data_IF_512905046426
#
_entry.id   IF_512905046426
#
_cell.length_a   1.000
_cell.length_b   1.000
_cell.length_c   1.000
_cell.angle_alpha   90.00
_cell.angle_beta   90.00
_cell.angle_gamma   90.00
#
_symmetry.space_group_name_H-M   'P 1'
#
loop_
_entity.id
_entity.type
_entity.pdbx_description
1 polymer ?
#
# COMPACT_ATOMS: atom_id res chain seq x y z
N UNK A 1 -10.11 2.37 0.72
CA UNK A 1 -8.39 3.17 0.97
C UNK A 1 -8.15 3.08 -0.26
N UNK A 2 -6.65 3.93 -0.31
CA UNK A 2 -6.12 4.18 -1.47
C UNK A 2 -4.67 4.11 -0.90
N UNK A 3 -3.42 3.39 -1.78
CA UNK A 3 -2.11 3.33 -1.41
C UNK A 3 -1.86 4.33 -2.88
N UNK A 4 -1.08 5.40 -1.68
CA UNK A 4 -0.52 6.69 -2.57
C UNK A 4 1.29 6.31 -2.71
N UNK A 5 1.85 5.94 -3.68
CA UNK A 5 3.16 5.76 -4.41
C UNK A 5 3.59 7.30 -4.05
N UNK A 6 4.76 7.56 -3.22
CA UNK A 6 5.55 8.65 -2.47
C UNK A 6 6.85 8.67 -2.77
N UNK A 7 7.44 9.74 -3.50
CA UNK A 7 8.37 9.69 -3.76
C UNK A 7 9.17 11.15 -2.70
N UNK A 8 10.23 10.53 -2.08
CA UNK A 8 10.98 10.79 -0.69
C UNK A 8 12.86 11.41 -1.41
N UNK A 9 12.92 12.62 -1.01
CA UNK A 9 14.42 12.87 -1.52
C UNK A 9 15.35 11.87 -0.26
N UNK A 10 16.44 10.93 -0.87
CA UNK A 10 17.40 10.17 -0.04
C UNK A 10 18.16 10.61 0.48
N UNK A 11 17.66 11.54 2.07
CA UNK A 11 18.09 12.37 3.16
C UNK A 11 17.93 12.67 4.32
N UNK A 12 18.59 12.77 5.42
CA UNK A 12 17.80 12.90 6.50
C UNK A 12 16.56 14.11 6.70
N UNK A 13 15.57 13.38 7.45
CA UNK A 13 14.31 14.35 7.50
C UNK A 13 13.25 14.33 6.17
N UNK A 14 13.82 14.05 5.20
CA UNK A 14 12.28 13.47 3.71
C UNK A 14 11.42 12.51 4.78
N UNK A 15 11.52 11.37 5.54
CA UNK A 15 10.35 11.02 5.98
C UNK A 15 9.35 11.79 7.46
N UNK A 16 10.51 12.13 8.20
CA UNK A 16 10.03 13.35 9.38
C UNK A 16 9.23 14.76 8.43
N UNK A 17 9.70 14.99 7.34
CA UNK A 17 8.69 16.12 6.69
C UNK A 17 7.06 15.82 5.98
N UNK A 18 7.60 14.16 5.51
CA UNK A 18 5.88 13.46 5.15
C UNK A 18 5.44 13.31 6.15
N UNK A 19 5.43 12.91 7.13
CA UNK A 19 4.77 12.05 8.47
C UNK A 19 4.47 13.69 9.37
N UNK A 20 5.01 14.40 9.13
CA UNK A 20 4.57 15.79 9.23
C UNK A 20 3.62 16.40 9.11
N UNK A 21 3.44 16.60 7.45
CA UNK A 21 2.71 17.17 6.36
C UNK A 21 1.48 16.68 7.01
N UNK A 22 1.48 15.13 6.62
CA UNK A 22 0.49 14.70 7.17
C UNK A 22 -0.13 14.83 8.33
N UNK A 23 0.56 14.58 9.60
CA UNK A 23 0.19 14.91 10.50
C UNK A 23 -0.31 16.29 11.14
N UNK A 24 -0.13 17.00 10.31
CA UNK A 24 -0.43 18.52 10.39
C UNK A 24 -2.02 18.94 9.67
N UNK A 25 -1.91 17.63 8.90
CA UNK A 25 -3.53 18.24 7.96
C UNK A 25 -5.20 16.56 8.64
N UNK A 26 -4.50 16.59 10.08
CA UNK A 26 -5.12 15.48 10.46
C UNK A 26 -5.53 13.96 9.48
N UNK A 27 -4.45 13.76 8.85
CA UNK A 27 -4.17 12.11 8.34
C UNK A 27 -3.53 11.36 8.76
N UNK A 28 -4.39 9.96 8.72
CA UNK A 28 -3.11 8.99 9.57
C UNK A 28 -2.99 8.17 8.22
N UNK A 29 -2.01 7.71 8.73
CA UNK A 29 -1.22 6.59 7.73
C UNK A 29 -2.14 5.33 8.79
N UNK A 30 -2.25 4.52 7.47
CA UNK A 30 -2.61 3.00 8.07
C UNK A 30 -2.04 1.77 7.82
N UNK A 31 -0.98 1.85 6.74
CA UNK A 31 -0.26 0.92 6.61
C UNK A 31 0.95 1.28 5.69
N UNK A 32 1.98 1.02 5.36
CA UNK A 32 2.74 0.90 4.37
C UNK A 32 4.47 0.44 4.58
N UNK A 33 4.89 0.91 3.84
CA UNK A 33 6.69 1.76 4.60
C UNK A 33 7.34 2.30 2.85
N UNK A 34 8.78 2.61 3.44
CA UNK A 34 9.61 3.10 2.28
C UNK A 34 10.81 2.61 2.53
N UNK A 35 11.57 2.74 1.55
CA UNK A 35 12.54 2.47 0.87
C UNK A 35 13.73 2.77 0.27
N UNK A 36 15.19 3.27 0.22
CA UNK A 36 15.71 3.29 -0.76
C UNK A 36 16.44 2.85 -1.77
N UNK A 37 15.87 2.43 -2.96
CA UNK A 37 16.17 2.19 -4.35
C UNK A 37 16.73 2.88 -5.55
N UNK A 38 18.26 2.00 -5.80
CA UNK A 38 18.99 2.85 -6.55
C UNK A 38 19.21 4.62 -6.60
N UNK A 39 19.29 4.63 -5.33
CA UNK A 39 19.55 6.03 -4.39
C UNK A 39 18.19 7.28 -4.11
N UNK A 40 17.64 7.01 -4.59
CA UNK A 40 15.95 7.07 -4.33
C UNK A 40 15.12 7.05 -3.44
N UNK A 41 14.53 7.65 -2.96
CA UNK A 41 13.76 7.25 -1.57
C UNK A 41 12.08 6.70 -2.46
N UNK A 42 11.56 5.59 -2.12
CA UNK A 42 10.32 5.33 -2.91
C UNK A 42 9.30 4.80 -1.27
N UNK A 43 8.23 5.32 -1.34
CA UNK A 43 7.30 5.03 0.14
C UNK A 43 5.79 4.83 -0.70
N UNK A 44 4.99 3.87 0.16
CA UNK A 44 3.69 3.41 -0.15
C UNK A 44 3.56 3.56 1.08
N UNK A 45 2.36 3.83 1.27
CA UNK A 45 1.58 4.44 2.18
C UNK A 45 -0.33 4.15 2.06
N UNK A 46 -0.66 3.39 3.27
CA UNK A 46 -2.10 3.03 2.78
C UNK A 46 -2.86 4.41 3.89
N UNK A 47 -4.27 5.04 3.07
CA UNK A 47 -4.91 5.96 3.38
C UNK A 47 -6.16 6.12 3.30
N UNK A 48 -7.00 5.88 4.40
CA UNK A 48 -8.80 5.96 4.51
C UNK A 48 -8.68 7.24 3.26
N UNK A 49 -8.60 8.31 3.33
CA UNK A 49 -8.19 9.34 2.60
C UNK A 49 -7.50 9.49 1.58
N UNK A 50 -7.63 9.09 0.61
CA UNK A 50 -5.98 9.24 -0.50
C UNK A 50 -6.21 10.55 -0.75
N UNK A 51 -7.18 11.54 -0.85
CA UNK A 51 -7.43 12.73 -1.48
C UNK A 51 -7.29 13.64 -0.70
N UNK A 52 -7.39 13.60 0.28
CA UNK A 52 -6.78 14.13 1.74
C UNK A 52 -5.19 14.36 1.85
N UNK A 53 -5.13 12.98 1.71
CA UNK A 53 -3.21 12.71 2.21
C UNK A 53 -2.59 13.39 1.07
N UNK A 54 -3.09 13.17 -0.27
CA UNK A 54 -2.58 13.57 -1.70
C UNK A 54 -2.14 15.07 -1.54
N UNK A 55 -3.61 15.73 -1.31
CA UNK A 55 -3.42 17.17 -0.84
C UNK A 55 -2.38 17.89 -0.05
N UNK A 56 -2.62 17.37 1.20
CA UNK A 56 -1.21 17.38 2.18
C UNK A 56 -0.12 17.00 1.53
N UNK A 57 0.09 16.04 1.11
CA UNK A 57 1.80 15.88 0.68
C UNK A 57 2.07 17.07 -0.51
N UNK A 58 1.34 17.15 -1.38
CA UNK A 58 1.45 18.44 -2.57
C UNK A 58 1.72 19.38 -2.69
N UNK A 59 0.70 19.62 -1.02
CA UNK A 59 0.87 21.20 -0.42
C UNK A 59 2.34 21.35 0.29
N UNK A 60 3.09 20.47 0.73
CA UNK A 60 4.35 20.27 1.18
C UNK A 60 5.41 20.17 0.39
N UNK A 61 5.33 20.09 -1.14
CA UNK A 61 6.24 19.85 -2.21
C UNK A 61 6.79 18.50 -2.16
N UNK A 62 5.82 17.77 -1.80
CA UNK A 62 5.88 15.88 -1.82
C UNK A 62 5.48 15.68 -3.04
N UNK A 63 6.34 14.97 -3.90
CA UNK A 63 6.09 14.52 -5.18
C UNK A 63 5.30 13.38 -4.78
N UNK A 64 3.66 12.88 -5.39
CA UNK A 64 3.00 11.91 -5.12
C UNK A 64 2.85 11.58 -6.65
N UNK A 65 3.16 9.88 -6.98
CA UNK A 65 3.31 9.40 -8.53
C UNK A 65 2.04 9.16 -8.89
N UNK A 66 1.06 8.16 -7.49
CA UNK A 66 -0.07 7.65 -7.86
C UNK A 66 -0.77 7.54 -6.76
N UNK A 67 -2.22 7.61 -6.76
CA UNK A 67 -3.01 7.24 -5.64
C UNK A 67 -4.27 5.86 -6.69
N UNK A 68 -3.77 4.76 -5.99
CA UNK A 68 -4.81 3.59 -6.12
C UNK A 68 -5.53 3.16 -5.38
N UNK A 69 -6.57 2.47 -5.65
CA UNK A 69 -7.15 1.68 -4.94
C UNK A 69 -6.18 -0.04 -4.80
N UNK A 70 -6.76 -0.39 -3.74
CA UNK A 70 -6.00 -1.39 -2.52
C UNK A 70 -7.30 -2.74 -2.95
N UNK A 71 -6.60 -4.06 -3.10
CA UNK A 71 -7.37 -5.49 -2.31
C UNK A 71 -6.92 -5.52 -0.78
N UNK A 72 -7.99 -5.42 0.28
CA UNK A 72 -7.29 -6.30 1.17
C UNK A 72 -8.01 -7.49 1.78
N UNK A 73 -6.79 -7.83 2.12
CA UNK A 73 -6.97 -9.70 2.51
C UNK A 73 -6.56 -9.87 4.32
N UNK A 74 -7.48 -10.86 4.58
CA UNK A 74 -7.04 -11.19 5.74
C UNK A 74 -6.46 -12.34 5.56
N UNK A 75 -4.97 -12.86 6.06
CA UNK A 75 -4.42 -14.24 6.49
C UNK A 75 -4.44 -15.01 7.57
N UNK A 76 -3.97 -16.48 7.62
CA UNK A 76 -3.95 -16.78 9.19
C UNK A 76 -2.81 -16.22 9.78
N UNK A 77 -2.76 -15.60 10.90
CA UNK A 77 -1.53 -15.66 11.28
C UNK A 77 -0.35 -16.36 11.88
N UNK A 78 0.84 -16.15 11.75
CA UNK A 78 1.84 -17.76 12.21
C UNK A 78 1.53 -18.54 11.26
N UNK A 79 1.09 -19.15 10.72
CA UNK A 79 0.76 -20.37 9.56
C UNK A 79 1.66 -19.99 8.17
N UNK A 80 2.03 -20.77 8.52
CA UNK A 80 3.40 -20.49 7.03
C UNK A 80 2.94 -20.71 5.50
N UNK A 81 3.56 -20.02 4.63
CA UNK A 81 3.04 -20.25 3.36
C UNK A 81 1.59 -19.16 2.86
N UNK A 82 1.08 -19.21 3.83
CA UNK A 82 -0.07 -18.50 3.45
C UNK A 82 -0.22 -16.80 2.42
N UNK A 83 1.21 -16.36 2.50
CA UNK A 83 1.16 -15.57 1.42
C UNK A 83 1.25 -15.81 0.34
N UNK A 84 2.52 -17.26 0.30
CA UNK A 84 2.66 -17.96 -1.01
C UNK A 84 1.37 -18.51 -1.67
N UNK A 85 0.62 -19.00 -0.65
CA UNK A 85 -0.47 -19.63 -1.42
C UNK A 85 -1.44 -18.73 -2.21
N UNK A 86 -1.88 -17.32 -1.26
CA UNK A 86 -2.67 -16.32 -1.82
C UNK A 86 -2.38 -15.65 -3.17
N UNK A 87 -0.67 -15.62 -3.12
CA UNK A 87 0.00 -14.74 -4.50
C UNK A 87 -0.23 -16.03 -5.77
N UNK A 88 -0.10 -17.01 -5.39
CA UNK A 88 -0.45 -18.06 -6.83
C UNK A 88 -1.75 -18.15 -6.73
N UNK A 89 -2.47 -18.04 -6.14
CA UNK A 89 -3.92 -17.98 -6.79
C UNK A 89 -3.84 -16.52 -8.18
N UNK A 90 -3.24 -15.49 -7.29
CA UNK A 90 -3.36 -14.23 -8.00
C UNK A 90 -2.49 -14.89 -9.21
N UNK A 91 -1.46 -15.10 -9.31
CA UNK A 91 -0.78 -15.90 -10.59
C UNK A 91 -1.55 -16.40 -11.53
N UNK A 92 -2.22 -17.74 -11.15
CA UNK A 92 -2.96 -18.53 -11.54
C UNK A 92 -4.00 -17.57 -12.57
N UNK A 93 -4.89 -16.62 -11.88
CA UNK A 93 -5.55 -15.82 -12.12
C UNK A 93 -5.26 -14.97 -13.60
N UNK A 94 -4.08 -14.41 -13.23
CA UNK A 94 -3.35 -13.52 -14.64
C UNK A 94 -3.10 -12.39 -13.85
N UNK A 95 -3.16 -12.14 -12.75
CA UNK A 95 -3.00 -10.55 -11.57
C UNK A 95 -1.58 -10.79 -11.53
N UNK A 96 -1.00 -9.41 -11.83
CA UNK A 96 0.50 -9.00 -11.36
C UNK A 96 -0.12 -7.78 -10.26
N UNK A 97 0.65 -8.36 -9.47
CA UNK A 97 0.90 -7.27 -7.57
C UNK A 97 2.12 -6.67 -8.01
N UNK A 98 1.77 -5.15 -8.31
CA UNK A 98 2.72 -4.59 -8.31
C UNK A 98 3.52 -3.86 -6.93
N UNK A 99 2.35 -4.07 -5.83
CA UNK A 99 3.01 -3.09 -4.23
C UNK A 99 2.15 -4.41 -3.23
N UNK A 100 2.93 -4.79 -2.11
CA UNK A 100 2.14 -5.54 -1.09
C UNK A 100 3.01 -5.62 -0.11
N UNK A 101 2.05 -5.21 1.41
CA UNK A 101 2.59 -5.16 2.23
C UNK A 101 1.46 -5.07 3.03
N UNK A 102 2.03 -4.61 4.57
CA UNK A 102 1.06 -4.96 5.84
C UNK A 102 0.28 -3.60 6.33
N UNK A 103 -1.11 -3.68 6.70
CA UNK A 103 -1.81 -2.53 7.38
C UNK A 103 -1.52 -2.72 8.81
N UNK A 104 -1.56 -1.29 9.52
CA UNK A 104 -1.64 -1.76 11.35
C UNK A 104 -2.84 -2.67 12.05
N UNK A 105 -3.64 -2.98 10.80
CA UNK A 105 -4.66 -4.25 11.30
C UNK A 105 -4.65 -5.73 11.01
N UNK A 106 -3.05 -5.59 10.71
CA UNK A 106 -2.87 -7.20 10.36
C UNK A 106 -3.15 -7.92 8.73
N UNK A 107 -3.40 -7.15 8.24
CA UNK A 107 -4.36 -7.28 6.81
C UNK A 107 -3.43 -7.03 5.81
N UNK A 108 -3.47 -7.76 4.51
CA UNK A 108 -2.52 -7.46 3.86
C UNK A 108 -3.14 -6.64 2.63
N UNK A 109 -2.20 -6.16 2.32
CA UNK A 109 -2.46 -5.11 1.21
C UNK A 109 -2.18 -4.86 -0.08
N UNK A 110 -2.85 -5.39 -1.50
CA UNK A 110 -2.29 -5.41 -2.56
C UNK A 110 -2.78 -4.68 -3.46
N UNK A 111 -1.88 -4.29 -3.69
CA UNK A 111 -2.06 -2.53 -5.45
C UNK A 111 -1.52 -4.16 -6.76
N UNK A 112 -2.54 -3.84 -7.40
CA UNK A 112 -2.51 -4.71 -8.97
C UNK A 112 -2.99 -4.13 -9.53
N UNK A 113 -2.34 -4.90 -11.12
CA UNK A 113 -2.94 -4.53 -12.41
C UNK A 113 -4.06 -4.45 -12.46
N UNK A 114 -4.71 -5.98 -12.43
CA UNK A 114 -6.60 -5.64 -13.01
C UNK A 114 -7.35 -6.25 -11.59
N UNK A 115 -7.64 -4.87 -10.68
CA UNK A 115 -8.59 -5.18 -10.01
C UNK A 115 -9.49 -5.89 -9.64
N UNK A 116 -10.68 -6.05 -10.88
CA UNK A 116 -11.75 -6.92 -10.99
C UNK A 116 -11.83 -8.16 -10.40
N UNK A 117 -10.42 -8.50 -11.01
CA UNK A 117 -10.20 -9.87 -11.21
C UNK A 117 -9.19 -10.07 -9.89
N UNK A 118 -8.69 -9.58 -9.15
CA UNK A 118 -7.94 -9.26 -7.91
C UNK A 118 -8.68 -9.77 -6.63
N UNK A 119 -9.68 -8.78 -6.72
CA UNK A 119 -11.32 -8.57 -6.16
C UNK A 119 -12.25 -10.04 -5.86
N UNK A 120 -11.95 -10.98 -7.31
CA UNK A 120 -12.75 -12.33 -7.23
C UNK A 120 -11.77 -13.51 -6.67
N UNK A 121 -10.30 -13.25 -6.92
CA UNK A 121 -9.70 -14.40 -6.63
C UNK A 121 -9.79 -13.92 -4.42
N UNK A 122 -9.51 -12.23 -4.36
CA UNK A 122 -9.67 -12.20 -2.45
C UNK A 122 -11.09 -12.46 -1.86
N UNK A 123 -12.10 -12.49 -3.09
CA UNK A 123 -13.34 -12.93 -2.93
C UNK A 123 -13.67 -14.70 -1.85
N UNK A 124 -13.03 -15.21 -3.18
CA UNK A 124 -13.01 -16.75 -3.01
C UNK A 124 -12.09 -17.29 -1.94
N UNK A 125 -10.82 -16.69 -1.81
CA UNK A 125 -9.97 -16.90 -0.29
C UNK A 125 -11.20 -16.48 0.45
N UNK A 126 -11.49 -15.37 0.91
CA UNK A 126 -12.20 -15.54 2.29
C UNK A 126 -13.72 -15.98 2.41
N UNK A 127 -13.92 -16.99 1.16
CA UNK A 127 -15.09 -17.71 1.67
C UNK A 127 -14.37 -19.14 1.74
N UNK A 128 -13.30 -19.56 1.65
CA UNK A 128 -12.53 -20.68 1.79
C UNK A 128 -11.62 -20.78 2.65
N UNK A 129 -11.85 -19.97 3.67
CA UNK A 129 -10.70 -19.43 4.72
C UNK A 129 -11.76 -18.94 5.89
#
# INVERSE_FOLDING_TARGET
MKDLAIVLENRPGALADMGEALGRAGVSIEGGGAWVVGGEGIAHFLFADGAAARKALEAAGIRVLAERDVVVQRLKQGVPGQMGMLTRRMADAGVNIDVLYSDHDHQLILVVDNLPRARQVADAWARET
#
